data_IF_379179926723
#
_entry.id   IF_379179926723
#
_cell.length_a   1.000
_cell.length_b   1.000
_cell.length_c   1.000
_cell.angle_alpha   90.00
_cell.angle_beta   90.00
_cell.angle_gamma   90.00
#
_symmetry.space_group_name_H-M   'P 1'
#
loop_
_entity.id
_entity.type
_entity.pdbx_description
1 polymer ?
#
# COMPACT_ATOMS: atom_id res chain seq x y z
N UNK A 1 -28.07 -22.58 -0.30
CA UNK A 1 -27.69 -22.06 1.33
C UNK A 1 -28.05 -20.73 1.40
N UNK A 2 -29.37 -20.40 2.48
CA UNK A 2 -29.78 -19.54 2.64
C UNK A 2 -29.23 -18.54 3.97
N UNK A 3 -28.89 -17.48 2.31
CA UNK A 3 -28.06 -15.94 3.23
C UNK A 3 -29.13 -15.94 4.55
N UNK A 4 -28.27 -16.05 5.96
CA UNK A 4 -28.89 -15.45 7.17
C UNK A 4 -28.84 -14.02 6.82
N UNK A 5 -30.25 -13.28 7.08
CA UNK A 5 -30.41 -11.68 7.03
C UNK A 5 -29.46 -11.18 7.90
N UNK A 6 -28.84 -10.46 7.55
CA UNK A 6 -27.69 -9.83 8.46
C UNK A 6 -28.76 -9.08 9.82
N UNK A 7 -28.40 -9.68 11.01
CA UNK A 7 -28.42 -9.76 12.12
C UNK A 7 -28.80 -7.93 12.67
N UNK A 8 -29.66 -7.40 13.57
CA UNK A 8 -29.49 -5.81 13.79
C UNK A 8 -28.25 -5.33 13.81
N UNK A 9 -27.87 -4.60 13.36
CA UNK A 9 -26.31 -3.86 13.15
C UNK A 9 -25.60 -2.98 12.49
N UNK A 10 -24.93 -2.16 12.74
CA UNK A 10 -24.40 -1.35 11.62
C UNK A 10 -23.60 -2.24 10.69
N UNK A 11 -24.04 -1.83 9.16
CA UNK A 11 -23.43 -2.80 8.04
C UNK A 11 -21.67 -2.50 7.90
N UNK A 12 -20.80 -1.73 8.57
CA UNK A 12 -19.35 -1.51 8.95
C UNK A 12 -19.02 -2.67 9.58
N UNK A 13 -19.92 -3.32 10.93
CA UNK A 13 -19.43 -4.47 11.76
C UNK A 13 -19.54 -5.26 10.72
N UNK A 14 -20.48 -5.53 10.32
CA UNK A 14 -20.33 -6.99 9.32
C UNK A 14 -19.79 -7.19 8.07
N UNK A 15 -19.35 -6.19 7.46
CA UNK A 15 -17.91 -5.92 6.36
C UNK A 15 -16.71 -6.29 7.27
N UNK A 16 -16.62 -5.96 8.42
CA UNK A 16 -14.94 -6.80 9.54
C UNK A 16 -15.49 -7.62 9.74
N UNK A 17 -16.26 -8.09 9.94
CA UNK A 17 -16.87 -10.02 10.33
C UNK A 17 -16.51 -10.81 9.41
N UNK A 18 -17.32 -10.43 8.17
CA UNK A 18 -17.15 -11.23 7.00
C UNK A 18 -15.69 -11.02 6.40
N UNK A 19 -14.82 -10.11 6.27
CA UNK A 19 -13.33 -9.67 6.35
C UNK A 19 -12.49 -10.75 7.00
N UNK A 20 -13.01 -11.10 8.29
CA UNK A 20 -12.27 -11.95 9.09
C UNK A 20 -12.53 -13.18 9.15
N UNK A 21 -13.82 -13.68 8.48
CA UNK A 21 -14.15 -15.27 8.02
C UNK A 21 -13.64 -15.50 6.60
N UNK A 22 -13.43 -14.91 5.83
CA UNK A 22 -12.89 -14.68 4.20
C UNK A 22 -14.12 -15.03 3.22
N UNK A 23 -15.12 -14.34 3.83
CA UNK A 23 -16.47 -14.44 3.60
C UNK A 23 -16.71 -13.66 2.45
N UNK A 24 -16.10 -13.28 0.98
CA UNK A 24 -16.19 -12.69 -0.03
C UNK A 24 -17.52 -12.24 -0.12
N UNK A 25 -18.96 -13.29 -0.59
CA UNK A 25 -19.97 -12.81 -1.13
C UNK A 25 -20.91 -11.92 0.34
N UNK A 26 -20.39 -12.21 1.78
CA UNK A 26 -20.94 -11.51 2.74
C UNK A 26 -20.01 -10.24 3.14
N UNK A 27 -19.11 -9.94 2.35
CA UNK A 27 -18.64 -8.46 2.34
C UNK A 27 -19.86 -7.75 1.09
N UNK A 28 -19.78 -8.06 0.15
CA UNK A 28 -20.78 -8.01 -0.87
C UNK A 28 -22.30 -7.47 -0.34
N UNK A 29 -22.79 -8.17 0.17
CA UNK A 29 -24.02 -8.05 0.73
C UNK A 29 -24.04 -7.08 2.33
N UNK A 30 -23.06 -7.23 2.90
CA UNK A 30 -23.28 -5.97 3.89
C UNK A 30 -22.88 -4.67 3.29
N UNK A 31 -22.23 -4.58 2.12
CA UNK A 31 -21.84 -3.09 1.34
C UNK A 31 -23.02 -2.60 0.82
N UNK A 32 -24.02 -3.65 0.25
CA UNK A 32 -25.21 -3.10 -0.84
C UNK A 32 -26.20 -2.90 0.62
N UNK A 33 -26.42 -3.25 1.81
CA UNK A 33 -27.16 -2.56 3.00
C UNK A 33 -26.64 -2.01 3.33
N UNK A 34 -25.29 -1.12 3.39
CA UNK A 34 -25.33 0.07 3.43
C UNK A 34 -25.36 1.23 2.82
N UNK A 35 -25.70 2.29 3.71
CA UNK A 35 -26.36 3.28 3.10
C UNK A 35 -24.91 4.83 2.44
N UNK A 36 -23.85 4.14 3.12
CA UNK A 36 -22.78 4.69 2.84
C UNK A 36 -21.54 3.65 2.82
N UNK A 37 -21.19 3.32 1.55
CA UNK A 37 -20.43 2.20 0.65
C UNK A 37 -18.96 2.84 1.40
N UNK A 38 -18.59 3.69 1.36
CA UNK A 38 -17.57 3.75 1.40
C UNK A 38 -16.59 4.05 3.00
N UNK A 39 -17.84 4.52 3.53
CA UNK A 39 -17.85 4.59 5.22
C UNK A 39 -18.04 3.17 5.49
N UNK A 40 -18.63 2.22 5.13
CA UNK A 40 -18.69 1.01 5.66
C UNK A 40 -17.46 0.10 5.57
N UNK A 41 -16.75 0.22 4.09
CA UNK A 41 -16.00 -0.12 3.84
C UNK A 41 -14.41 0.07 4.64
N UNK A 42 -14.50 1.26 4.69
CA UNK A 42 -13.23 2.13 5.28
C UNK A 42 -13.37 2.47 6.88
N UNK A 43 -14.77 2.03 7.54
CA UNK A 43 -14.60 2.54 8.70
C UNK A 43 -13.96 1.93 10.06
N UNK A 44 -12.80 1.93 10.92
CA UNK A 44 -12.33 1.02 12.05
C UNK A 44 -13.66 0.74 12.88
N UNK A 45 -13.08 -0.44 13.89
CA UNK A 45 -13.91 -0.56 14.70
C UNK A 45 -13.11 0.14 16.18
N UNK A 46 -13.86 0.33 17.55
CA UNK A 46 -12.86 1.47 18.65
C UNK A 46 -11.90 0.93 18.56
N UNK A 47 -11.04 0.45 17.93
CA UNK A 47 -9.38 0.20 18.18
C UNK A 47 -9.03 0.79 16.74
N UNK A 48 -9.76 1.51 16.00
CA UNK A 48 -9.79 1.80 14.41
C UNK A 48 -9.58 0.99 13.66
N UNK A 49 -9.61 -0.43 13.66
CA UNK A 49 -9.02 -1.35 12.99
C UNK A 49 -10.29 -1.78 11.72
N UNK A 50 -9.94 -1.10 10.80
CA UNK A 50 -10.74 -1.92 9.54
C UNK A 50 -10.76 -3.00 8.61
N UNK A 51 -12.02 -3.19 7.86
CA UNK A 51 -12.11 -4.52 7.80
C UNK A 51 -10.73 -4.91 6.75
N UNK A 52 -9.60 -4.15 6.60
CA UNK A 52 -8.36 -4.85 5.95
C UNK A 52 -7.70 -5.56 7.01
N UNK A 53 -7.50 -4.43 8.17
CA UNK A 53 -7.16 -5.19 9.49
C UNK A 53 -7.41 -6.96 9.66
N UNK A 54 -8.86 -7.09 10.19
CA UNK A 54 -9.21 -8.44 10.43
C UNK A 54 -9.22 -8.88 9.29
N UNK A 55 -9.27 -8.47 8.20
CA UNK A 55 -8.59 -9.61 6.97
C UNK A 55 -7.28 -10.16 7.34
N UNK A 56 -6.50 -9.17 7.16
CA UNK A 56 -4.55 -9.27 7.16
C UNK A 56 -3.96 -10.19 8.53
N UNK A 57 -4.77 -9.29 9.87
CA UNK A 57 -4.61 -10.40 11.00
C UNK A 57 -4.77 -12.02 10.86
N UNK A 58 -6.16 -12.08 10.31
CA UNK A 58 -6.10 -13.56 9.90
C UNK A 58 -5.67 -14.55 9.09
N UNK A 59 -5.17 -13.56 7.99
CA UNK A 59 -4.65 -14.26 7.35
C UNK A 59 -5.44 -14.87 5.79
N UNK A 60 -6.64 -13.85 5.90
CA UNK A 60 -7.76 -14.44 4.92
C UNK A 60 -7.29 -13.43 3.23
N UNK A 61 -6.79 -14.21 2.86
CA UNK A 61 -6.00 -13.42 1.47
C UNK A 61 -7.30 -12.54 0.18
N UNK A 62 -8.24 -14.16 0.45
CA UNK A 62 -9.31 -13.31 -0.86
C UNK A 62 -10.25 -12.38 -0.28
N UNK A 63 -10.35 -12.17 0.89
CA UNK A 63 -10.64 -11.11 1.64
C UNK A 63 -10.27 -9.77 1.08
N UNK A 64 -8.98 -10.58 1.65
CA UNK A 64 -8.20 -8.85 1.27
C UNK A 64 -7.83 -8.19 -0.22
N UNK A 65 -7.69 -9.23 -1.34
CA UNK A 65 -7.73 -9.34 -2.22
C UNK A 65 -9.31 -8.52 -2.81
N UNK A 66 -10.15 -8.74 -2.17
CA UNK A 66 -11.61 -8.54 -2.42
C UNK A 66 -11.95 -6.72 -1.87
N UNK A 67 -11.45 -6.71 -0.91
CA UNK A 67 -11.29 -5.44 -0.42
C UNK A 67 -10.93 -4.65 -1.00
N UNK A 68 -9.31 -4.78 -1.08
CA UNK A 68 -8.38 -3.70 -1.96
C UNK A 68 -9.00 -3.53 -3.19
N UNK A 69 -9.69 -4.56 -4.37
CA UNK A 69 -10.62 -4.35 -5.39
C UNK A 69 -12.08 -3.39 -5.23
N UNK A 70 -12.14 -3.18 -3.95
CA UNK A 70 -13.68 -2.53 -3.89
C UNK A 70 -12.98 -1.27 -3.67
N UNK A 71 -11.72 -0.93 -3.37
CA UNK A 71 -11.01 0.38 -3.31
C UNK A 71 -10.82 0.73 -1.45
N UNK A 72 -10.80 -0.40 -0.99
CA UNK A 72 -10.53 -0.08 0.97
C UNK A 72 -9.03 0.04 1.19
N UNK A 73 -9.23 1.25 1.26
CA UNK A 73 -7.98 2.10 2.21
C UNK A 73 -7.18 1.79 3.08
N UNK A 74 -6.00 1.50 2.87
CA UNK A 74 -4.74 1.26 4.09
C UNK A 74 -4.90 2.48 4.99
N UNK A 75 -5.13 2.06 6.26
CA UNK A 75 -5.61 3.36 7.23
C UNK A 75 -4.89 2.77 8.61
N UNK A 76 -4.43 3.29 9.62
CA UNK A 76 -3.64 3.43 10.52
C UNK A 76 -5.17 2.75 11.91
N UNK A 77 -4.95 2.01 13.28
CA UNK A 77 -5.28 1.66 14.12
C UNK A 77 -5.16 2.97 14.91
N UNK A 78 -5.55 2.82 16.03
CA UNK A 78 -5.53 3.72 17.19
C UNK A 78 -4.05 3.30 18.21
N UNK A 79 -3.52 2.55 17.71
CA UNK A 79 -1.97 1.87 18.03
C UNK A 79 -1.08 2.08 16.98
N UNK A 80 -1.55 2.88 15.59
CA UNK A 80 -0.51 2.92 14.81
C UNK A 80 0.00 1.69 14.09
N UNK A 81 -0.93 0.96 14.23
CA UNK A 81 -1.01 -0.18 13.21
C UNK A 81 -1.39 -0.31 11.77
N UNK A 82 -0.71 -0.79 11.27
CA UNK A 82 -0.99 -0.82 9.95
C UNK A 82 -1.89 -2.70 9.59
N UNK A 83 -2.38 -3.05 8.32
CA UNK A 83 -2.59 -4.34 7.98
C UNK A 83 -1.67 -4.99 8.16
N UNK A 84 -0.70 -4.84 7.88
CA UNK A 84 0.71 -5.49 7.73
C UNK A 84 1.43 -6.08 8.96
N UNK A 85 1.32 -5.22 10.30
CA UNK A 85 1.44 -5.48 11.07
C UNK A 85 0.57 -6.40 12.21
N UNK A 86 -0.82 -6.12 11.69
CA UNK A 86 -1.77 -6.96 12.02
C UNK A 86 -1.47 -8.88 11.28
N UNK A 87 -1.02 -8.17 10.25
CA UNK A 87 -0.27 -9.71 9.80
C UNK A 87 0.88 -10.06 10.35
N UNK A 88 1.60 -9.45 10.53
CA UNK A 88 3.38 -9.48 10.90
C UNK A 88 2.74 -10.72 12.44
N UNK A 89 1.63 -10.30 13.27
CA UNK A 89 1.34 -10.55 14.49
C UNK A 89 0.49 -12.39 14.79
N UNK A 90 0.29 -12.14 13.24
CA UNK A 90 -1.17 -13.48 13.04
C UNK A 90 -0.14 -15.15 12.79
N UNK A 91 1.14 -14.82 12.54
CA UNK A 91 1.70 -16.02 11.97
C UNK A 91 1.02 -17.02 11.03
N UNK A 92 -0.05 -16.33 10.67
CA UNK A 92 -0.90 -17.00 9.69
C UNK A 92 -0.44 -17.40 8.56
N UNK A 93 0.11 -18.83 8.35
CA UNK A 93 0.62 -19.16 7.19
C UNK A 93 0.44 -18.55 5.72
N UNK A 94 -0.24 -17.88 5.74
CA UNK A 94 -0.85 -17.08 4.21
C UNK A 94 0.82 -16.65 3.71
N UNK A 95 0.54 -16.95 2.94
CA UNK A 95 1.15 -16.74 1.70
C UNK A 95 2.38 -15.45 1.62
N UNK A 96 3.01 -15.17 1.00
CA UNK A 96 4.25 -14.28 0.42
C UNK A 96 3.25 -13.56 0.04
N UNK A 97 2.36 -14.14 -1.13
CA UNK A 97 1.05 -12.96 -1.69
C UNK A 97 0.56 -12.12 -1.36
N UNK A 98 0.03 -12.40 0.41
CA UNK A 98 -0.77 -11.19 0.85
C UNK A 98 0.66 -10.11 1.40
N UNK A 99 1.48 -10.48 1.57
CA UNK A 99 2.26 -9.32 1.64
C UNK A 99 2.63 -8.63 0.81
N UNK A 100 2.69 -8.98 -0.41
CA UNK A 100 3.10 -8.42 -1.71
C UNK A 100 1.76 -7.65 -2.05
N UNK A 101 0.21 -8.11 -2.15
CA UNK A 101 -1.16 -7.56 -2.27
C UNK A 101 -0.91 -6.11 -1.38
N UNK A 102 -0.87 -6.22 0.01
CA UNK A 102 -0.79 -5.40 0.98
C UNK A 102 0.67 -4.30 0.52
N UNK A 103 1.71 -4.71 0.29
CA UNK A 103 2.77 -3.64 0.04
C UNK A 103 2.60 -2.60 -1.27
N UNK A 104 1.93 -3.90 -2.44
CA UNK A 104 1.43 -3.07 -3.67
C UNK A 104 0.35 -2.13 -3.46
N UNK A 105 -0.79 -1.82 -2.65
CA UNK A 105 -1.56 -1.23 -1.95
C UNK A 105 -0.81 -0.17 -1.75
N UNK A 106 0.19 -0.15 -0.25
CA UNK A 106 0.83 0.77 0.17
C UNK A 106 2.17 0.28 0.76
N UNK A 107 3.02 0.67 0.35
CA UNK A 107 4.39 0.28 -0.24
C UNK A 107 4.99 0.80 1.58
N UNK A 108 4.59 2.43 1.78
CA UNK A 108 4.81 2.71 3.37
C UNK A 108 4.70 1.85 4.61
N UNK A 109 3.53 1.19 4.23
CA UNK A 109 3.39 0.62 5.50
C UNK A 109 4.68 -0.35 5.97
N UNK A 110 5.58 -0.72 4.94
CA UNK A 110 6.81 -1.43 5.54
C UNK A 110 8.10 -0.80 6.99
N UNK A 111 7.93 0.22 6.31
CA UNK A 111 8.61 1.04 7.41
C UNK A 111 7.77 1.89 8.28
N UNK A 112 6.08 1.75 8.48
CA UNK A 112 5.72 2.47 9.56
C UNK A 112 5.73 1.75 10.79
N UNK A 113 6.17 3.14 12.01
CA UNK A 113 6.12 2.22 13.08
C UNK A 113 5.19 2.59 14.08
N UNK A 114 4.85 1.48 14.77
CA UNK A 114 3.61 1.43 15.30
C UNK A 114 3.58 2.38 16.81
N UNK A 115 2.90 1.99 17.67
CA UNK A 115 3.11 2.98 18.86
C UNK A 115 4.27 2.40 20.14
N UNK A 116 4.67 1.59 19.75
CA UNK A 116 5.68 0.89 20.66
C UNK A 116 6.87 0.82 19.43
N UNK A 117 7.07 1.79 18.81
CA UNK A 117 8.20 2.00 17.79
C UNK A 117 8.55 1.03 16.94
N UNK A 118 8.03 -0.32 16.70
CA UNK A 118 8.28 -1.50 15.71
C UNK A 118 7.29 -1.40 14.59
N UNK A 119 8.69 -1.96 13.57
CA UNK A 119 8.47 -1.90 11.79
C UNK A 119 7.64 -3.51 11.95
N UNK A 120 6.75 -3.54 11.31
CA UNK A 120 5.93 -4.86 10.97
C UNK A 120 6.49 -6.26 10.45
N UNK A 121 8.20 -6.13 10.26
CA UNK A 121 9.34 -7.03 10.41
C UNK A 121 9.45 -7.15 11.66
N UNK A 122 10.19 -6.01 12.65
CA UNK A 122 10.23 -6.59 13.92
C UNK A 122 9.26 -7.34 14.50
N UNK A 123 8.20 -7.00 14.62
CA UNK A 123 6.76 -7.31 14.93
C UNK A 123 6.99 -8.86 14.86
N UNK A 124 7.26 -9.51 13.33
CA UNK A 124 7.17 -10.44 13.12
C UNK A 124 8.45 -11.32 13.60
N UNK A 125 9.52 -10.83 13.55
CA UNK A 125 10.67 -11.39 14.54
C UNK A 125 10.30 -11.84 15.51
N UNK A 126 9.85 -11.03 16.45
CA UNK A 126 9.69 -10.96 17.95
C UNK A 126 8.60 -12.16 18.26
N UNK A 127 7.82 -12.49 17.28
CA UNK A 127 6.76 -12.88 16.96
C UNK A 127 7.34 -14.50 16.65
N UNK A 128 8.45 -14.79 16.19
CA UNK A 128 8.96 -15.90 15.69
C UNK A 128 8.68 -15.89 14.25
N UNK A 129 7.63 -15.60 13.72
CA UNK A 129 7.62 -16.02 11.90
C UNK A 129 7.96 -15.86 10.74
N UNK A 130 9.23 -16.42 11.00
CA UNK A 130 10.15 -16.59 9.96
C UNK A 130 9.91 -16.52 8.60
N UNK A 131 8.53 -17.11 8.07
CA UNK A 131 7.73 -16.82 6.80
C UNK A 131 7.80 -15.37 6.36
N UNK A 132 6.92 -15.06 7.36
CA UNK A 132 6.32 -13.43 7.51
C UNK A 132 7.38 -12.71 7.33
N UNK A 133 8.70 -13.06 7.78
CA UNK A 133 10.06 -12.06 8.21
C UNK A 133 10.79 -12.02 6.96
N UNK A 134 10.70 -12.78 5.92
CA UNK A 134 11.09 -13.37 4.32
C UNK A 134 10.66 -12.84 3.76
N UNK A 135 9.49 -12.51 3.54
CA UNK A 135 8.23 -12.52 3.09
C UNK A 135 8.57 -10.28 2.57
N UNK A 136 8.73 -10.35 3.96
CA UNK A 136 8.55 -8.54 4.26
C UNK A 136 10.07 -8.28 3.70
N UNK A 137 10.95 -8.81 4.16
CA UNK A 137 12.43 -8.64 3.62
C UNK A 137 12.44 -8.32 2.44
N UNK A 138 12.24 -9.22 1.56
CA UNK A 138 12.06 -9.60 -0.02
C UNK A 138 11.02 -8.43 -0.42
N UNK A 139 10.19 -8.22 0.18
CA UNK A 139 8.92 -7.22 -0.46
C UNK A 139 9.91 -6.01 -0.19
N UNK A 140 10.17 -5.22 0.68
CA UNK A 140 11.44 -4.12 1.33
C UNK A 140 12.31 -4.14 0.00
N UNK A 141 12.91 -5.26 -0.16
CA UNK A 141 13.91 -5.37 -1.84
C UNK A 141 13.20 -5.04 -2.76
N UNK A 142 12.73 -5.64 -3.22
CA UNK A 142 11.36 -5.02 -4.37
C UNK A 142 10.69 -3.57 -4.26
N UNK A 143 11.02 -2.91 -3.47
CA UNK A 143 10.18 -1.32 -3.55
C UNK A 143 11.63 -0.82 -3.29
N UNK A 144 12.33 -0.88 -2.92
CA UNK A 144 13.87 0.01 -2.53
C UNK A 144 14.44 -0.39 -3.60
N UNK A 145 14.82 -1.25 -4.56
CA UNK A 145 15.41 -1.97 -6.05
C UNK A 145 14.24 -0.83 -7.11
N UNK A 146 13.10 -0.61 -7.06
CA UNK A 146 12.42 0.02 -7.78
C UNK A 146 12.55 1.37 -7.84
N UNK A 147 12.94 1.96 -6.50
CA UNK A 147 13.14 3.31 -6.55
C UNK A 147 14.65 3.92 -6.94
N UNK A 148 15.56 2.71 -6.49
CA UNK A 148 17.14 2.85 -7.18
C UNK A 148 16.88 2.92 -8.81
N UNK A 149 16.32 1.69 -9.10
CA UNK A 149 16.31 1.98 -10.55
C UNK A 149 15.56 3.36 -11.27
N UNK A 150 14.30 3.83 -10.73
CA UNK A 150 13.57 5.26 -10.90
C UNK A 150 14.55 6.46 -10.56
N UNK A 151 15.56 6.13 -9.50
CA UNK A 151 16.90 7.21 -9.55
C UNK A 151 17.83 7.20 -10.51
N UNK A 152 18.08 6.01 -11.02
CA UNK A 152 19.38 5.81 -12.14
C UNK A 152 19.04 6.09 -13.36
N UNK A 153 17.40 6.46 -13.79
CA UNK A 153 16.62 7.08 -15.27
C UNK A 153 16.11 8.39 -14.92
N UNK A 154 16.72 9.05 -14.13
CA UNK A 154 16.95 10.27 -14.23
C UNK A 154 17.29 11.38 -15.33
N UNK A 155 16.63 10.58 -16.61
CA UNK A 155 16.98 11.62 -18.03
C UNK A 155 15.42 12.16 -17.79
N UNK A 156 14.62 13.22 -17.49
CA UNK A 156 13.72 14.13 -17.30
C UNK A 156 12.78 13.33 -18.56
N UNK A 157 12.11 13.08 -17.07
CA UNK A 157 10.43 12.90 -18.26
C UNK A 157 9.47 14.30 -17.35
N UNK A 158 9.55 15.27 -18.33
CA UNK A 158 8.72 16.27 -17.84
C UNK A 158 7.02 16.09 -18.29
N UNK A 159 6.47 16.00 -17.61
CA UNK A 159 4.73 16.04 -17.63
C UNK A 159 4.37 16.08 -18.84
N UNK A 160 3.32 15.65 -19.48
CA UNK A 160 3.00 16.28 -20.45
C UNK A 160 1.84 17.28 -20.30
N UNK A 161 2.18 18.85 -19.75
CA UNK A 161 1.19 20.42 -20.44
C UNK A 161 2.26 21.36 -19.84
N UNK A 162 2.90 21.45 -21.53
CA UNK A 162 3.01 23.42 -21.81
C UNK A 162 3.98 22.74 -22.80
N UNK A 163 3.53 22.97 -23.60
CA UNK A 163 4.49 23.14 -25.28
C UNK A 163 5.71 24.39 -24.85
N UNK A 164 7.05 23.71 -24.92
CA UNK A 164 7.71 24.17 -25.45
C UNK A 164 9.37 23.79 -25.32
N UNK A 165 9.58 22.91 -26.36
CA UNK A 165 10.76 22.44 -26.80
C UNK A 165 11.93 23.43 -26.68
N UNK A 166 12.67 23.63 -25.59
CA UNK A 166 14.11 23.95 -25.68
C UNK A 166 15.24 23.37 -25.37
N UNK A 167 15.80 22.52 -27.08
CA UNK A 167 16.95 21.98 -27.10
C UNK A 167 18.10 22.34 -26.45
N UNK A 168 18.65 22.37 -25.30
CA UNK A 168 19.90 22.90 -25.29
C UNK A 168 21.18 21.88 -25.04
N UNK A 169 21.60 21.72 -25.95
CA UNK A 169 22.80 20.96 -26.47
C UNK A 169 23.84 21.40 -25.71
N UNK A 170 24.15 21.20 -24.53
CA UNK A 170 25.65 21.32 -24.21
C UNK A 170 25.90 20.07 -24.90
N UNK A 171 26.92 19.96 -25.71
CA UNK A 171 28.45 19.61 -26.16
C UNK A 171 29.72 20.22 -26.30
N UNK A 172 30.37 20.34 -25.91
CA UNK A 172 32.16 20.58 -25.81
C UNK A 172 32.61 21.57 -26.36
N UNK A 173 33.89 21.44 -25.43
CA UNK A 173 34.99 22.91 -25.40
C UNK A 173 35.46 22.49 -27.16
N UNK A 174 35.75 23.26 -27.25
CA UNK A 174 37.11 23.63 -28.23
C UNK A 174 37.31 25.23 -28.78
N UNK A 175 38.55 25.73 -28.23
CA UNK A 175 39.38 27.04 -28.63
C UNK A 175 39.46 27.10 -29.90
N UNK A 176 39.06 28.49 -30.60
CA UNK A 176 39.63 29.19 -31.05
C UNK A 176 39.10 30.33 -31.51
N UNK A 177 39.48 31.78 -30.91
CA UNK A 177 40.03 32.92 -31.19
C UNK A 177 39.81 32.80 -33.41
N UNK A 178 38.72 34.47 -33.18
CA UNK A 178 38.98 34.94 -34.32
C UNK A 178 38.25 36.38 -33.98
N UNK A 179 39.18 37.21 -33.59
CA UNK A 179 38.33 38.72 -33.93
C UNK A 179 38.21 39.36 -34.73
N UNK A 180 37.45 40.08 -35.57
CA UNK A 180 37.29 40.73 -36.36
C UNK A 180 37.55 42.20 -36.16
N UNK A 181 38.68 42.70 -36.62
CA UNK A 181 38.50 44.01 -35.98
C UNK A 181 37.69 45.66 -36.69
N UNK A 182 36.97 46.11 -35.52
CA UNK A 182 36.09 47.27 -36.07
C UNK A 182 37.45 48.30 -37.11
N UNK A 183 36.70 48.74 -38.17
CA UNK A 183 36.87 49.82 -38.68
C UNK A 183 35.69 50.15 -39.42
N UNK A 184 35.23 51.53 -39.35
CA UNK A 184 35.58 52.97 -39.20
C UNK A 184 34.84 53.74 -40.19
N UNK A 185 33.30 54.24 -40.36
CA UNK A 185 33.59 55.37 -41.36
C UNK A 185 32.38 55.93 -40.95
#
# INVERSE_FOLDING_TARGET
>A
MTYARPRRGKPERWVREAAGNDDVEAIDSALDAASDRDAALNKGDISGRTALHWAAGRGRADAVRHLLSLGARVRLSSTHQTPLHDLACSGAACAPSLVDDLVAAAPWQLTKKDITGRMPVERAKNAGYTAVVRALEAAAMTVTGAEHAMASDRTYSIMPSCLTVVSISLNSPDSSVHRPLLQGA
#
